data_IF_896579004954
#
_entry.id   IF_896579004954
#
_cell.length_a   1.000
_cell.length_b   1.000
_cell.length_c   1.000
_cell.angle_alpha   90.00
_cell.angle_beta   90.00
_cell.angle_gamma   90.00
#
_symmetry.space_group_name_H-M   'P 1'
#
loop_
_entity.id
_entity.type
_entity.pdbx_description
1 polymer ?
#
# COMPACT_ATOMS: atom_id res chain seq x y z
N UNK A 1 54.91 22.95 13.94
CA UNK A 1 53.49 23.13 12.95
C UNK A 1 52.50 22.01 12.91
N UNK A 2 51.48 22.08 13.84
CA UNK A 2 50.03 21.57 13.77
C UNK A 2 49.21 22.31 13.31
N UNK A 3 48.57 21.87 12.26
CA UNK A 3 47.46 23.14 11.62
C UNK A 3 45.83 21.75 11.67
N UNK A 4 45.40 22.48 12.87
CA UNK A 4 44.15 21.80 13.26
C UNK A 4 43.10 22.31 12.41
N UNK A 5 42.51 21.64 11.52
CA UNK A 5 41.67 22.08 10.67
C UNK A 5 40.15 22.17 11.09
N UNK A 6 39.50 23.44 11.47
CA UNK A 6 38.11 23.15 11.84
C UNK A 6 37.25 22.79 10.89
N UNK A 7 36.60 21.52 11.18
CA UNK A 7 35.12 21.31 10.25
C UNK A 7 33.96 22.33 11.06
N UNK A 8 33.82 23.44 10.03
CA UNK A 8 32.57 24.06 10.30
C UNK A 8 31.73 23.24 9.62
N UNK A 9 30.43 22.49 10.94
CA UNK A 9 29.71 22.20 11.08
C UNK A 9 28.34 23.01 10.42
N UNK A 10 28.37 23.21 9.42
CA UNK A 10 27.07 23.59 8.86
C UNK A 10 25.58 22.70 9.56
N UNK A 11 24.54 23.52 9.80
CA UNK A 11 23.79 23.07 11.00
C UNK A 11 22.60 22.78 9.84
N UNK A 12 22.02 20.66 10.23
CA UNK A 12 21.38 20.19 9.58
C UNK A 12 19.95 21.07 9.09
N UNK A 13 19.50 20.58 7.91
CA UNK A 13 18.33 21.53 7.51
C UNK A 13 17.36 21.10 8.04
N UNK A 14 16.97 22.67 8.79
CA UNK A 14 15.60 22.29 8.96
C UNK A 14 14.09 21.79 8.53
N UNK A 15 13.81 20.40 9.18
CA UNK A 15 12.85 20.00 8.83
C UNK A 15 11.55 20.87 8.49
N UNK A 16 10.87 21.18 7.71
CA UNK A 16 9.88 21.74 7.15
C UNK A 16 8.50 21.22 7.46
N UNK A 17 8.02 21.03 8.59
CA UNK A 17 6.52 20.90 9.07
C UNK A 17 5.57 21.33 8.22
N UNK A 18 4.99 20.82 7.50
CA UNK A 18 3.90 21.49 6.79
C UNK A 18 2.64 20.48 7.55
N UNK A 19 1.95 21.09 8.48
CA UNK A 19 0.55 20.38 9.04
C UNK A 19 -0.38 20.69 7.60
N UNK A 20 -0.59 19.45 6.97
CA UNK A 20 -1.69 19.40 5.75
C UNK A 20 -2.81 19.90 6.24
N UNK A 21 -2.89 19.32 7.81
CA UNK A 21 -5.10 19.58 8.32
C UNK A 21 -4.51 20.24 9.76
N UNK A 22 -5.03 21.34 9.96
CA UNK A 22 -5.15 21.82 11.45
C UNK A 22 -6.37 21.59 11.51
N UNK A 23 -6.93 21.31 12.54
CA UNK A 23 -8.24 21.39 13.06
C UNK A 23 -8.75 22.65 13.24
N UNK A 24 -9.66 23.44 13.03
CA UNK A 24 -10.66 24.39 12.53
C UNK A 24 -10.24 25.22 14.30
N UNK A 25 -9.16 26.40 14.53
CA UNK A 25 -9.42 26.72 15.68
C UNK A 25 -10.73 27.67 15.86
N UNK A 26 -11.42 27.21 16.99
CA UNK A 26 -12.37 28.18 17.89
C UNK A 26 -12.52 29.63 18.05
N UNK A 27 -12.48 30.17 16.82
CA UNK A 27 -12.43 31.55 16.76
C UNK A 27 -14.42 31.96 17.63
N UNK A 28 -14.41 32.45 18.52
CA UNK A 28 -15.42 33.06 19.15
C UNK A 28 -16.60 33.57 18.87
N UNK A 29 -17.01 34.12 17.93
CA UNK A 29 -17.76 34.25 16.83
C UNK A 29 -17.62 34.06 15.15
N UNK A 30 -18.92 32.56 15.38
CA UNK A 30 -19.64 33.15 14.07
C UNK A 30 -20.05 31.32 14.32
N UNK A 31 -21.56 31.06 13.63
CA UNK A 31 -22.50 29.98 13.88
C UNK A 31 -21.61 29.24 13.24
N UNK A 32 -21.92 28.01 14.02
CA UNK A 32 -21.54 26.71 14.00
C UNK A 32 -21.20 25.83 12.98
N UNK A 33 -19.80 25.97 12.07
CA UNK A 33 -19.44 25.29 11.76
C UNK A 33 -19.13 23.75 12.50
N UNK A 34 -20.51 22.74 12.36
CA UNK A 34 -20.19 21.53 13.01
C UNK A 34 -18.42 21.50 12.76
N UNK A 35 -18.14 21.43 13.99
CA UNK A 35 -16.63 20.37 13.68
C UNK A 35 -16.99 18.98 13.14
N UNK A 36 -15.93 18.65 12.39
CA UNK A 36 -16.07 17.50 11.22
C UNK A 36 -16.27 16.02 12.47
N UNK A 37 -17.24 15.11 12.23
CA UNK A 37 -17.33 14.41 12.91
C UNK A 37 -16.34 13.28 12.42
N UNK A 38 -15.93 12.65 12.90
CA UNK A 38 -15.01 11.49 12.49
C UNK A 38 -16.15 10.47 11.80
N UNK A 39 -15.67 9.64 10.74
CA UNK A 39 -16.71 9.22 9.65
C UNK A 39 -16.39 7.27 9.65
N UNK A 40 -16.97 6.64 9.39
CA UNK A 40 -16.10 5.21 8.87
C UNK A 40 -16.79 4.75 8.02
N UNK A 41 -15.90 4.68 6.61
CA UNK A 41 -16.67 3.52 5.30
C UNK A 41 -15.76 2.47 5.14
N UNK A 42 -16.40 1.22 4.96
CA UNK A 42 -15.94 0.37 4.21
C UNK A 42 -16.60 -0.59 3.14
N UNK A 43 -15.93 -0.88 1.80
CA UNK A 43 -16.22 -1.55 0.63
C UNK A 43 -15.38 -2.53 1.02
N UNK A 44 -16.22 -3.62 -0.30
CA UNK A 44 -15.86 -4.90 -0.62
C UNK A 44 -15.22 -4.31 -2.35
N UNK A 45 -13.81 -4.29 -2.07
CA UNK A 45 -13.35 -4.65 -3.59
C UNK A 45 -13.32 -6.25 -4.20
N UNK A 46 -13.93 -6.26 -5.17
CA UNK A 46 -13.21 -7.53 -6.26
C UNK A 46 -12.30 -7.39 -7.49
N UNK A 47 -11.05 -7.66 -7.62
CA UNK A 47 -10.37 -7.93 -8.46
C UNK A 47 -10.68 -8.98 -9.15
N UNK A 48 -10.17 -8.86 -10.39
CA UNK A 48 -10.53 -10.48 -11.46
C UNK A 48 -9.22 -10.81 -11.39
N UNK A 49 -9.78 -12.36 -11.88
CA UNK A 49 -7.88 -13.30 -11.71
C UNK A 49 -7.18 -12.09 -12.81
N UNK A 50 -5.57 -11.94 -11.84
CA UNK A 50 -4.43 -11.48 -12.21
C UNK A 50 -3.87 -13.22 -12.52
N UNK A 51 -2.78 -12.81 -13.85
CA UNK A 51 -1.87 -13.82 -14.41
C UNK A 51 -0.78 -13.90 -12.70
N UNK A 52 -0.32 -14.40 -12.57
CA UNK A 52 0.99 -14.27 -11.72
C UNK A 52 1.94 -13.35 -11.93
N UNK A 53 2.62 -12.91 -10.92
CA UNK A 53 3.23 -11.64 -10.95
C UNK A 53 2.77 -10.06 -10.26
N UNK A 54 3.33 -9.20 -10.63
CA UNK A 54 3.00 -7.97 -9.74
C UNK A 54 2.26 -7.03 -10.21
N UNK A 55 1.49 -6.80 -10.24
CA UNK A 55 0.39 -5.85 -11.10
C UNK A 55 -0.04 -4.59 -10.42
N UNK A 56 0.26 -3.44 -11.10
CA UNK A 56 -0.35 -2.04 -10.29
C UNK A 56 -2.21 -1.73 -10.31
N UNK A 57 -2.38 -1.79 -9.39
CA UNK A 57 -3.95 -1.99 -9.21
C UNK A 57 -4.52 -0.34 -8.70
N UNK A 58 -3.98 0.49 -8.30
CA UNK A 58 -4.33 1.87 -8.15
C UNK A 58 -5.18 2.37 -8.63
N UNK A 59 -5.00 2.23 -10.13
CA UNK A 59 -6.46 2.70 -10.92
C UNK A 59 -7.48 2.00 -10.64
N UNK A 60 -7.81 0.62 -10.28
CA UNK A 60 -8.62 0.17 -9.89
C UNK A 60 -9.44 0.78 -8.51
N UNK A 61 -8.22 0.64 -7.72
CA UNK A 61 -8.72 0.65 -6.14
C UNK A 61 -9.53 2.23 -5.64
N UNK A 62 -8.96 3.33 -6.48
CA UNK A 62 -9.33 4.79 -6.26
C UNK A 62 -10.33 4.71 -7.50
N UNK A 63 -10.53 4.31 -8.73
CA UNK A 63 -11.72 4.39 -9.20
C UNK A 63 -12.86 3.76 -8.52
N UNK A 64 -13.11 2.73 -7.56
CA UNK A 64 -13.64 2.13 -6.84
C UNK A 64 -14.08 2.55 -5.75
N UNK A 65 -13.19 3.17 -4.93
CA UNK A 65 -13.45 4.36 -3.53
C UNK A 65 -13.83 5.71 -4.46
N UNK A 66 -13.44 6.16 -5.25
CA UNK A 66 -14.15 7.98 -5.79
C UNK A 66 -14.99 8.58 -4.75
N UNK A 67 -16.32 8.01 -4.79
CA UNK A 67 -17.12 8.80 -4.08
C UNK A 67 -17.04 8.63 -2.64
N UNK A 68 -16.33 7.35 -2.17
CA UNK A 68 -16.44 7.18 -0.75
C UNK A 68 -14.87 7.98 -0.49
N UNK A 69 -13.73 8.12 -0.86
CA UNK A 69 -12.74 9.03 -0.90
C UNK A 69 -12.91 10.24 -0.63
N UNK A 70 -14.03 10.83 -1.66
CA UNK A 70 -14.28 12.58 -1.54
C UNK A 70 -14.66 12.89 -0.51
N UNK A 71 -15.38 12.01 0.72
CA UNK A 71 -16.38 12.72 2.01
C UNK A 71 -14.57 12.86 2.49
N UNK A 72 -13.54 12.37 2.77
CA UNK A 72 -12.78 12.04 3.58
C UNK A 72 -11.61 13.14 3.71
N UNK A 73 -11.47 14.30 4.59
CA UNK A 73 -10.79 15.62 4.05
C UNK A 73 -9.31 15.07 4.86
N UNK A 74 -9.44 14.42 5.89
CA UNK A 74 -7.84 13.91 6.59
C UNK A 74 -8.20 12.13 7.38
N UNK A 75 -7.16 11.60 6.62
CA UNK A 75 -8.11 9.96 7.46
C UNK A 75 -6.63 8.97 6.86
N UNK A 76 -7.03 7.67 7.18
CA UNK A 76 -6.55 6.24 7.09
C UNK A 76 -7.49 5.68 5.65
N UNK A 77 -6.81 4.71 4.73
CA UNK A 77 -7.44 3.86 4.32
C UNK A 77 -6.99 2.59 4.58
N UNK A 78 -7.07 1.41 5.37
CA UNK A 78 -6.68 0.59 5.35
C UNK A 78 -6.90 -0.77 4.45
N UNK A 79 -6.36 -1.30 3.71
CA UNK A 79 -7.05 -2.11 2.68
C UNK A 79 -6.16 -3.56 3.03
N UNK A 80 -7.25 -4.92 3.04
CA UNK A 80 -7.17 -6.21 4.07
C UNK A 80 -7.35 -6.77 2.71
N UNK A 81 -5.92 -7.30 1.81
CA UNK A 81 -6.28 -8.60 0.96
C UNK A 81 -6.79 -9.79 1.64
N UNK A 82 -8.06 -10.46 1.27
CA UNK A 82 -8.69 -11.83 1.71
C UNK A 82 -8.17 -13.31 1.30
N UNK A 83 -6.82 -13.19 1.20
CA UNK A 83 -6.15 -13.99 0.62
C UNK A 83 -4.74 -14.49 1.27
N UNK A 84 -4.02 -15.91 1.18
CA UNK A 84 -2.92 -16.43 2.24
C UNK A 84 -2.16 -16.48 1.08
N UNK A 85 -2.50 -17.07 -0.38
CA UNK A 85 -1.52 -17.41 -1.50
C UNK A 85 -1.42 -15.50 -2.30
N UNK A 86 -1.47 -14.56 -2.31
CA UNK A 86 -1.35 -13.49 -2.92
C UNK A 86 -0.82 -12.35 -1.67
N UNK A 87 -0.42 -10.88 -2.17
CA UNK A 87 0.13 -9.79 -1.34
C UNK A 87 -0.12 -8.88 -1.69
N UNK A 88 -0.20 -7.69 -0.76
CA UNK A 88 -0.48 -6.32 -0.89
C UNK A 88 1.40 -5.63 -1.09
N UNK A 89 1.51 -4.55 -1.78
CA UNK A 89 2.66 -4.27 -1.08
C UNK A 89 2.41 -2.57 -1.96
N UNK A 90 3.05 -1.60 -1.46
CA UNK A 90 3.74 -0.38 -2.34
C UNK A 90 4.80 -0.52 -2.66
N UNK A 91 5.12 0.11 -4.27
CA UNK A 91 6.12 0.36 -4.73
C UNK A 91 5.96 0.85 -6.46
N UNK A 92 7.16 1.03 -6.76
CA UNK A 92 7.12 2.23 -8.14
C UNK A 92 5.82 1.96 -9.05
N UNK A 93 5.53 2.90 -9.36
CA UNK A 93 3.60 3.06 -10.14
C UNK A 93 4.53 3.50 -11.95
N UNK A 94 5.76 3.61 -11.94
CA UNK A 94 5.68 3.84 -13.33
C UNK A 94 6.25 3.13 -14.66
N UNK A 95 7.56 2.75 -14.16
CA UNK A 95 8.87 1.35 -15.01
C UNK A 95 7.74 -0.11 -14.65
N UNK A 96 7.46 -0.79 -15.75
CA UNK A 96 6.70 -2.07 -15.28
C UNK A 96 8.00 -3.06 -15.05
N UNK A 97 9.44 -3.01 -15.26
CA UNK A 97 10.77 -3.49 -15.26
C UNK A 97 10.74 -3.78 -13.67
N UNK A 98 10.24 -3.06 -13.03
CA UNK A 98 10.56 -3.15 -11.62
C UNK A 98 9.79 -4.22 -10.75
N UNK A 99 8.27 -4.32 -11.65
CA UNK A 99 7.44 -5.57 -11.37
C UNK A 99 7.99 -7.05 -11.75
N UNK A 100 8.58 -7.16 -12.77
CA UNK A 100 9.29 -8.15 -13.77
C UNK A 100 10.21 -8.65 -12.71
N UNK A 101 11.13 -7.74 -12.36
CA UNK A 101 12.56 -7.89 -11.64
C UNK A 101 12.16 -8.08 -10.11
N UNK A 102 11.04 -7.59 -9.49
CA UNK A 102 10.67 -8.02 -8.12
C UNK A 102 9.83 -9.79 -8.24
N UNK A 103 9.02 -9.71 -9.27
CA UNK A 103 8.89 -11.38 -9.33
C UNK A 103 9.96 -12.29 -9.85
N UNK A 104 10.90 -11.63 -10.58
CA UNK A 104 11.90 -12.99 -10.69
C UNK A 104 12.77 -12.88 -9.65
N UNK A 105 12.65 -11.93 -8.59
CA UNK A 105 13.36 -11.92 -7.38
C UNK A 105 12.61 -12.92 -6.08
N UNK A 106 11.36 -12.90 -6.46
CA UNK A 106 10.72 -13.74 -5.31
C UNK A 106 11.42 -15.05 -5.42
N UNK A 107 10.94 -15.47 -7.34
CA UNK A 107 11.14 -16.73 -7.74
C UNK A 107 12.60 -17.57 -7.49
N UNK A 108 13.68 -16.43 -7.20
CA UNK A 108 14.87 -17.08 -6.92
C UNK A 108 15.05 -17.55 -5.17
N UNK A 109 14.35 -16.54 -4.45
CA UNK A 109 14.62 -16.74 -3.12
C UNK A 109 13.37 -18.01 -2.33
N UNK A 110 12.29 -17.88 -2.96
CA UNK A 110 11.35 -18.86 -2.55
C UNK A 110 11.23 -19.41 -3.63
N UNK A 111 11.58 -20.15 -4.50
CA UNK A 111 11.78 -21.22 -5.36
C UNK A 111 10.76 -22.34 -5.47
N UNK A 112 10.37 -22.67 -6.63
CA UNK A 112 9.36 -23.89 -6.65
C UNK A 112 9.62 -25.27 -7.51
N UNK A 113 8.89 -26.23 -7.59
CA UNK A 113 9.13 -27.37 -8.07
C UNK A 113 9.90 -28.38 -7.46
N UNK A 114 10.53 -29.37 -8.24
CA UNK A 114 10.71 -30.64 -7.50
C UNK A 114 12.30 -30.99 -6.68
N UNK A 115 13.16 -29.64 -6.63
CA UNK A 115 13.87 -29.34 -6.25
C UNK A 115 13.79 -28.54 -4.90
N UNK A 116 12.89 -27.61 -4.80
CA UNK A 116 11.94 -27.57 -3.73
C UNK A 116 11.93 -28.07 -2.36
N UNK A 117 12.49 -27.49 -1.52
CA UNK A 117 12.28 -27.76 -0.17
C UNK A 117 11.11 -28.04 1.23
N UNK A 118 10.00 -27.86 -0.24
CA UNK A 118 8.67 -27.32 0.58
C UNK A 118 7.86 -29.29 0.91
N UNK A 119 7.19 -28.48 1.84
CA UNK A 119 6.40 -29.71 2.41
C UNK A 119 5.00 -29.78 2.02
N UNK A 120 4.45 -28.80 2.07
CA UNK A 120 3.16 -28.11 1.19
C UNK A 120 3.11 -27.74 -0.31
N UNK A 121 2.09 -29.23 -0.38
CA UNK A 121 1.94 -29.07 -2.18
C UNK A 121 0.99 -29.53 -3.11
N UNK A 122 -0.39 -29.39 -1.76
CA UNK A 122 -1.25 -29.86 -1.68
C UNK A 122 -1.75 -29.47 -3.25
N UNK A 123 -2.06 -27.76 -3.28
CA UNK A 123 -2.61 -27.71 -4.48
C UNK A 123 -1.98 -26.58 -5.20
N UNK A 124 -0.74 -27.88 -5.59
CA UNK A 124 0.34 -27.38 -6.94
C UNK A 124 1.80 -27.48 -6.40
N UNK A 125 2.63 -27.03 -7.28
CA UNK A 125 4.03 -26.55 -7.24
C UNK A 125 4.18 -25.19 -6.77
N UNK A 126 3.41 -24.22 -6.64
CA UNK A 126 3.51 -23.17 -6.79
C UNK A 126 2.32 -22.81 -5.29
N UNK A 127 2.09 -23.95 -4.45
CA UNK A 127 1.06 -23.36 -2.94
C UNK A 127 2.35 -22.93 -2.51
N UNK A 128 2.87 -23.57 -1.34
CA UNK A 128 4.07 -23.25 -0.13
C UNK A 128 4.77 -21.28 -0.69
N UNK A 129 5.17 -21.56 -2.06
CA UNK A 129 5.59 -21.00 -2.38
C UNK A 129 4.65 -19.37 -2.62
N UNK A 130 3.85 -19.58 -2.79
CA UNK A 130 3.12 -18.21 -2.83
C UNK A 130 2.61 -18.08 -1.59
N UNK A 131 2.63 -19.17 -0.67
CA UNK A 131 2.29 -18.45 0.98
C UNK A 131 3.06 -18.05 1.36
N UNK A 132 4.72 -17.92 1.11
CA UNK A 132 5.80 -17.36 2.16
C UNK A 132 6.11 -16.58 1.36
N UNK A 133 5.88 -16.02 -0.06
CA UNK A 133 5.65 -14.69 -0.89
C UNK A 133 4.65 -13.78 0.08
N UNK A 134 3.77 -14.31 -0.26
CA UNK A 134 2.58 -13.84 0.62
C UNK A 134 2.67 -12.81 1.86
N UNK A 135 3.37 -13.67 2.94
CA UNK A 135 4.00 -13.77 4.19
C UNK A 135 4.93 -13.11 3.76
N UNK A 136 5.84 -12.69 2.88
CA UNK A 136 6.93 -11.82 2.98
C UNK A 136 6.61 -10.03 2.60
N UNK A 137 5.52 -9.84 2.19
CA UNK A 137 5.08 -8.87 2.01
C UNK A 137 3.80 -8.52 2.75
N UNK A 138 2.89 -9.29 3.14
CA UNK A 138 1.83 -9.31 3.93
C UNK A 138 0.54 -8.67 3.19
N UNK A 139 -0.16 -9.32 4.05
CA UNK A 139 -1.96 -8.95 3.34
C UNK A 139 -2.54 -8.25 3.31
N UNK A 140 -1.86 -6.35 3.82
CA UNK A 140 -3.03 -5.50 4.47
C UNK A 140 -1.39 -3.74 3.99
N UNK A 141 -2.04 -3.31 3.79
CA UNK A 141 -1.78 -2.04 3.52
C UNK A 141 -2.76 -0.84 4.26
N UNK A 142 -1.91 0.59 5.06
CA UNK A 142 -2.36 1.68 5.84
C UNK A 142 -2.15 2.39 5.03
N UNK A 143 -2.92 3.74 4.02
CA UNK A 143 -2.71 4.36 3.16
C UNK A 143 -3.34 5.84 4.00
N UNK A 144 -2.51 6.99 4.23
CA UNK A 144 -3.07 7.81 3.97
C UNK A 144 -4.08 8.50 3.49
N UNK A 145 -5.06 9.31 3.67
CA UNK A 145 -6.13 10.19 3.09
C UNK A 145 -5.68 11.88 2.94
N UNK A 146 -5.32 12.43 2.20
CA UNK A 146 -5.68 14.14 2.31
C UNK A 146 -6.10 14.51 0.77
N UNK A 147 -7.64 15.17 1.49
CA UNK A 147 -8.58 16.21 0.23
C UNK A 147 -9.31 15.18 -0.63
N UNK A 148 -9.76 14.15 0.35
CA UNK A 148 -9.91 13.26 -0.58
C UNK A 148 -9.67 12.22 -1.42
N UNK A 149 -8.48 12.20 -1.17
CA UNK A 149 -7.36 11.06 -2.27
C UNK A 149 -6.19 10.29 -0.77
N UNK A 150 -5.27 9.19 -1.49
CA UNK A 150 -4.80 8.99 -1.16
C UNK A 150 -3.59 9.81 -0.89
N UNK A 151 -2.82 9.88 0.06
CA UNK A 151 -1.74 10.61 0.43
C UNK A 151 -0.60 9.74 0.02
N UNK A 152 -0.29 9.19 -1.47
CA UNK A 152 1.28 8.74 -1.40
C UNK A 152 2.12 9.13 -2.07
N UNK A 153 3.19 8.88 -2.17
CA UNK A 153 4.61 9.59 -3.01
C UNK A 153 4.16 9.33 -4.59
N UNK A 154 4.88 10.57 -5.25
CA UNK A 154 4.71 10.57 -6.37
C UNK A 154 4.85 8.90 -7.49
N UNK A 155 5.86 8.66 -7.13
CA UNK A 155 6.26 7.45 -7.46
C UNK A 155 5.55 6.04 -7.13
N UNK A 156 4.92 6.10 -5.83
CA UNK A 156 4.14 5.03 -4.60
C UNK A 156 3.14 4.75 -5.64
N UNK A 157 2.27 3.33 -5.90
CA UNK A 157 1.45 2.71 -6.28
C UNK A 157 0.84 1.56 -5.17
N UNK A 158 -0.10 1.29 -5.50
CA UNK A 158 -0.72 -0.22 -4.78
C UNK A 158 -0.64 -1.13 -5.63
N UNK A 159 0.39 -2.43 -5.45
CA UNK A 159 0.01 -3.65 -5.78
C UNK A 159 -0.23 -4.53 -5.69
N UNK A 160 -0.90 -5.71 -6.22
CA UNK A 160 -1.03 -6.96 -6.26
C UNK A 160 -0.10 -7.74 -6.49
N UNK A 161 0.47 -9.16 -5.73
CA UNK A 161 1.64 -9.52 -5.97
C UNK A 161 0.79 -11.06 -6.09
N UNK A 162 0.42 -11.61 -7.58
CA UNK A 162 -0.09 -13.16 -7.29
C UNK A 162 0.58 -14.09 -7.80
N UNK A 163 1.04 -14.95 -6.40
CA UNK A 163 1.95 -15.92 -6.13
C UNK A 163 1.56 -17.16 -7.32
N UNK A 164 0.21 -17.45 -7.69
CA UNK A 164 -0.61 -18.79 -8.01
C UNK A 164 0.03 -18.55 -9.71
N UNK A 165 -0.01 -19.65 -10.21
CA UNK A 165 -0.23 -20.01 -11.19
C UNK A 165 -2.04 -19.70 -12.21
N UNK A 166 -2.82 -20.35 -11.55
CA UNK A 166 -3.95 -20.58 -11.70
C UNK A 166 -5.04 -20.05 -10.75
N UNK A 167 -4.75 -18.32 -10.20
CA UNK A 167 -5.39 -17.52 -9.80
C UNK A 167 -6.93 -17.72 -9.89
N UNK A 168 -7.50 -17.33 -8.75
CA UNK A 168 -9.25 -16.70 -8.97
C UNK A 168 -9.07 -15.00 -8.46
N UNK A 169 -10.47 -14.61 -9.15
CA UNK A 169 -10.35 -13.03 -7.79
C UNK A 169 -10.28 -12.90 -6.76
N UNK A 170 -9.22 -11.63 -6.19
CA UNK A 170 -9.08 -11.26 -5.52
C UNK A 170 -9.66 -10.48 -4.74
N UNK A 171 -10.48 -10.29 -3.65
CA UNK A 171 -10.76 -9.69 -2.66
C UNK A 171 -10.26 -9.00 -1.57
N UNK A 172 -10.65 -7.21 -1.90
CA UNK A 172 -9.74 -6.23 -0.81
C UNK A 172 -10.64 -5.43 -0.36
N UNK A 173 -10.92 -5.94 1.11
CA UNK A 173 -11.57 -5.24 2.12
C UNK A 173 -10.83 -3.54 2.25
N UNK A 174 -11.89 -2.75 1.88
CA UNK A 174 -10.99 -1.60 2.41
C UNK A 174 -11.79 -0.68 3.43
N UNK A 175 -10.94 -0.29 4.41
CA UNK A 175 -11.71 0.44 5.63
C UNK A 175 -11.27 1.76 5.04
N UNK A 176 -12.69 2.80 5.10
CA UNK A 176 -11.87 4.57 5.56
C UNK A 176 -12.20 4.87 6.65
N UNK A 177 -11.39 5.67 7.26
CA UNK A 177 -11.33 6.50 9.03
C UNK A 177 -11.06 7.71 8.61
N UNK A 178 -11.51 8.83 9.19
CA UNK A 178 -11.25 9.82 9.12
C UNK A 178 -12.45 10.75 9.37
N UNK A 179 -11.94 12.56 9.04
CA UNK A 179 -12.92 13.70 9.30
C UNK A 179 -13.42 13.98 7.69
#
# INVERSE_FOLDING_TARGET
MHSSSVFSSLPPPKLRLTALYSAPTTDSNSNSMAAASPKWAQKTITLPPLRRGCHLITPKITKELGDDLSQFNCGLAHLFLQHTSASLTINENYDTDVRDDTETFLNNIVPEGNSAPWKHTLEGPDDMPAHIKSSMFGCQLTIPITNGKFNMGTWQGIWLCEHRDYPTARKVVVTLNGI
#
